data_IF_687398647551
#
_entry.id   IF_687398647551
#
_cell.length_a   1.000
_cell.length_b   1.000
_cell.length_c   1.000
_cell.angle_alpha   90.00
_cell.angle_beta   90.00
_cell.angle_gamma   90.00
#
_symmetry.space_group_name_H-M   'P 1'
#
loop_
_entity.id
_entity.type
_entity.pdbx_description
1 polymer ?
#
# COMPACT_ATOMS: atom_id res chain seq x y z
N UNK A 1 5.29 -48.31 0.62
CA UNK A 1 5.51 -47.20 1.24
C UNK A 1 6.36 -47.12 0.52
N UNK A 2 6.40 -46.99 -1.12
CA UNK A 2 8.39 -47.20 -2.31
C UNK A 2 8.11 -45.44 -2.29
N UNK A 3 8.78 -44.70 -1.45
CA UNK A 3 9.70 -42.97 -1.83
C UNK A 3 10.35 -43.45 -3.21
N UNK A 4 9.93 -42.81 -4.14
CA UNK A 4 10.39 -42.33 -5.49
C UNK A 4 11.64 -41.94 -5.61
N UNK A 5 12.99 -42.46 -5.90
CA UNK A 5 14.54 -42.37 -5.82
C UNK A 5 14.53 -41.51 -6.50
N UNK A 6 13.65 -40.86 -7.39
CA UNK A 6 13.81 -39.78 -8.31
C UNK A 6 14.12 -38.09 -8.15
N UNK A 7 13.49 -38.23 -6.29
CA UNK A 7 13.45 -36.88 -5.66
C UNK A 7 14.99 -36.66 -5.62
N UNK A 8 16.03 -37.62 -4.81
CA UNK A 8 17.25 -37.33 -4.23
C UNK A 8 18.17 -36.95 -5.55
N UNK A 9 18.19 -37.35 -7.10
CA UNK A 9 19.23 -36.64 -7.65
C UNK A 9 18.90 -35.64 -8.07
N UNK A 10 17.56 -34.84 -8.13
CA UNK A 10 17.44 -33.16 -8.67
C UNK A 10 18.19 -31.98 -7.51
N UNK A 11 18.58 -32.71 -6.30
CA UNK A 11 18.83 -31.93 -4.85
C UNK A 11 20.47 -31.45 -5.43
N UNK A 12 21.13 -32.59 -5.43
CA UNK A 12 22.48 -32.70 -5.15
C UNK A 12 23.28 -31.67 -6.40
N UNK A 13 22.84 -31.55 -7.63
CA UNK A 13 23.46 -30.75 -8.46
C UNK A 13 23.50 -29.14 -8.55
N UNK A 14 22.67 -29.05 -7.53
CA UNK A 14 22.34 -26.92 -7.33
C UNK A 14 23.50 -26.58 -6.17
N UNK A 15 23.87 -27.71 -5.69
CA UNK A 15 24.99 -27.55 -4.22
C UNK A 15 26.47 -27.26 -5.04
N UNK A 16 26.39 -27.97 -6.42
CA UNK A 16 28.07 -28.13 -6.99
C UNK A 16 28.04 -26.64 -7.33
N UNK A 17 26.94 -25.84 -8.28
CA UNK A 17 27.18 -24.61 -8.75
C UNK A 17 27.69 -23.42 -7.96
N UNK A 18 26.86 -23.43 -6.51
CA UNK A 18 27.28 -22.23 -5.62
C UNK A 18 29.35 -22.44 -5.23
N UNK A 19 29.74 -23.27 -5.61
CA UNK A 19 30.98 -23.55 -4.66
C UNK A 19 31.84 -22.89 -6.05
N UNK A 20 31.58 -22.55 -7.28
CA UNK A 20 32.20 -21.79 -8.09
C UNK A 20 32.06 -21.21 -8.20
N UNK A 21 31.08 -19.87 -7.81
CA UNK A 21 31.22 -18.60 -7.95
C UNK A 21 31.65 -17.64 -6.47
N UNK A 22 33.32 -18.30 -5.94
CA UNK A 22 33.37 -17.29 -5.03
C UNK A 22 34.82 -17.57 -5.04
N UNK A 23 35.65 -17.78 -6.53
CA UNK A 23 36.97 -17.96 -6.60
C UNK A 23 37.80 -17.05 -7.58
N UNK A 24 36.60 -16.21 -8.14
CA UNK A 24 36.95 -15.51 -9.45
C UNK A 24 37.60 -13.73 -9.05
N UNK A 25 37.53 -13.35 -7.62
CA UNK A 25 37.74 -12.20 -7.56
C UNK A 25 38.79 -12.02 -6.30
N UNK A 26 40.16 -12.46 -7.51
CA UNK A 26 41.76 -11.86 -7.03
C UNK A 26 42.17 -11.45 -8.17
N UNK A 27 42.16 -10.05 -7.94
CA UNK A 27 43.57 -9.27 -8.77
C UNK A 27 43.20 -9.13 -10.18
N UNK A 28 42.92 -7.68 -10.62
CA UNK A 28 43.72 -6.94 -11.19
C UNK A 28 43.63 -5.79 -10.80
N UNK A 29 44.89 -5.28 -10.26
CA UNK A 29 45.68 -3.82 -10.57
C UNK A 29 45.02 -2.60 -11.19
N UNK A 30 45.37 -1.22 -10.40
CA UNK A 30 45.67 -0.04 -10.67
C UNK A 30 45.01 0.29 -11.75
N UNK A 31 43.92 1.16 -11.59
CA UNK A 31 43.37 2.30 -12.46
C UNK A 31 44.04 3.42 -12.05
N UNK A 32 44.89 3.81 -12.70
CA UNK A 32 45.66 4.79 -12.56
C UNK A 32 44.36 6.18 -12.44
N UNK A 33 44.52 7.02 -11.47
CA UNK A 33 43.08 8.29 -11.44
C UNK A 33 43.88 8.82 -12.18
N UNK A 34 43.05 9.00 -13.62
CA UNK A 34 42.82 9.96 -14.30
C UNK A 34 41.93 11.48 -13.69
N UNK A 35 42.88 12.13 -13.15
CA UNK A 35 41.61 13.62 -12.39
C UNK A 35 41.07 13.96 -13.78
N UNK A 36 39.79 13.66 -13.98
CA UNK A 36 39.17 14.19 -15.05
C UNK A 36 38.14 15.67 -14.36
N UNK A 37 38.77 16.62 -14.55
CA UNK A 37 38.06 18.04 -13.35
C UNK A 37 36.41 17.74 -13.74
N UNK A 38 35.89 17.65 -13.08
CA UNK A 38 33.86 17.88 -12.92
C UNK A 38 34.30 19.28 -13.33
N UNK A 39 33.25 19.49 -13.98
CA UNK A 39 32.57 21.24 -14.45
C UNK A 39 32.32 21.73 -13.26
N UNK A 40 33.03 22.77 -13.20
CA UNK A 40 32.07 23.00 -11.48
C UNK A 40 30.84 23.76 -11.21
N UNK A 41 29.72 23.42 -12.71
CA UNK A 41 28.35 24.09 -12.78
C UNK A 41 27.46 23.04 -13.14
N UNK A 42 27.15 21.93 -12.23
CA UNK A 42 26.26 20.82 -11.86
C UNK A 42 25.54 20.96 -10.32
N UNK A 43 25.57 22.61 -9.77
CA UNK A 43 25.44 22.17 -8.70
C UNK A 43 23.90 22.50 -8.56
N UNK A 44 22.70 21.29 -8.48
CA UNK A 44 21.28 21.11 -8.93
C UNK A 44 20.86 22.45 -7.95
N UNK A 45 20.44 23.75 -9.14
CA UNK A 45 19.78 25.09 -8.75
C UNK A 45 18.46 24.90 -8.99
N UNK A 46 18.05 23.85 -8.27
CA UNK A 46 16.33 23.77 -7.08
C UNK A 46 16.33 23.10 -6.19
N UNK A 47 16.97 23.10 -5.17
CA UNK A 47 16.94 23.32 -3.66
C UNK A 47 16.47 24.84 -3.69
N UNK A 48 14.65 24.72 -3.89
CA UNK A 48 14.35 25.96 -3.10
C UNK A 48 14.32 26.27 -1.42
N UNK A 49 15.07 26.83 -0.85
CA UNK A 49 15.35 26.86 0.19
C UNK A 49 13.82 27.46 0.82
N UNK A 50 12.79 26.48 0.69
CA UNK A 50 11.39 26.31 1.52
C UNK A 50 11.87 26.44 2.84
N UNK A 51 11.84 27.66 4.16
CA UNK A 51 11.34 27.18 5.66
C UNK A 51 11.20 26.00 5.58
N UNK A 52 10.98 25.40 7.05
CA UNK A 52 10.24 24.08 7.41
C UNK A 52 8.57 24.57 7.71
N UNK A 53 8.60 25.69 8.13
CA UNK A 53 7.21 26.73 8.38
C UNK A 53 6.08 26.59 7.14
N UNK A 54 6.97 27.09 6.21
CA UNK A 54 6.34 26.95 4.62
C UNK A 54 6.09 25.97 3.87
N UNK A 55 7.09 25.01 4.46
CA UNK A 55 6.38 23.58 3.81
C UNK A 55 5.58 22.62 4.95
N UNK A 56 5.12 23.13 6.02
CA UNK A 56 4.33 22.72 7.43
C UNK A 56 2.40 23.78 6.54
N UNK A 57 2.88 25.28 5.94
CA UNK A 57 1.80 25.44 5.68
C UNK A 57 1.44 25.14 4.12
N UNK A 58 1.27 24.47 3.89
CA UNK A 58 0.72 23.50 2.58
C UNK A 58 0.99 22.28 2.84
N UNK A 59 -0.14 22.00 3.87
CA UNK A 59 -0.39 20.92 4.33
C UNK A 59 -1.59 20.59 3.55
N UNK A 60 -1.56 19.60 2.15
CA UNK A 60 -2.79 19.14 1.86
C UNK A 60 -4.01 18.50 2.47
N UNK A 61 -5.32 18.21 2.19
CA UNK A 61 -6.81 18.22 3.24
C UNK A 61 -6.03 16.41 3.44
N UNK A 62 -6.78 16.36 4.71
CA UNK A 62 -6.82 15.24 5.56
C UNK A 62 -7.67 13.98 5.11
N UNK A 63 -7.33 13.30 5.36
CA UNK A 63 -8.29 11.67 5.60
C UNK A 63 -9.43 12.28 5.34
N UNK A 64 -9.88 12.99 6.99
CA UNK A 64 -11.39 13.05 7.62
C UNK A 64 -12.05 14.15 6.81
N UNK A 65 -11.38 15.64 6.05
CA UNK A 65 -12.15 16.43 5.08
C UNK A 65 -12.50 15.81 3.71
N UNK A 66 -11.03 14.73 3.52
CA UNK A 66 -11.58 13.85 2.00
C UNK A 66 -12.70 13.30 2.08
N UNK A 67 -12.69 12.25 3.05
CA UNK A 67 -14.00 11.77 3.29
C UNK A 67 -15.67 12.21 3.20
N UNK A 68 -15.31 12.74 3.97
CA UNK A 68 -16.35 14.26 4.14
C UNK A 68 -16.92 14.26 2.90
N UNK A 69 -16.00 15.19 2.06
CA UNK A 69 -16.31 15.71 0.81
C UNK A 69 -16.61 14.82 -0.24
N UNK A 70 -16.33 13.04 -0.40
CA UNK A 70 -16.37 12.41 -0.80
C UNK A 70 -18.09 12.08 -0.45
N UNK A 71 -18.30 11.75 0.69
CA UNK A 71 -19.90 11.60 1.03
C UNK A 71 -20.74 12.50 0.73
N UNK A 72 -20.14 13.64 0.78
CA UNK A 72 -21.28 14.63 -0.34
C UNK A 72 -21.35 14.80 -1.50
N UNK A 73 -20.21 14.15 -2.11
CA UNK A 73 -20.18 14.48 -3.86
C UNK A 73 -21.17 12.80 -3.67
N UNK A 74 -21.09 11.90 -2.92
CA UNK A 74 -21.97 10.45 -3.78
C UNK A 74 -23.51 11.27 -3.06
N UNK A 75 -23.99 12.00 -2.43
CA UNK A 75 -24.90 12.30 -2.22
C UNK A 75 -25.58 11.44 -1.10
N UNK A 76 -24.69 10.57 -0.34
CA UNK A 76 -24.89 9.87 0.46
C UNK A 76 -25.17 10.81 2.11
N UNK A 77 -25.96 9.89 2.79
CA UNK A 77 -25.69 10.63 4.40
C UNK A 77 -24.62 9.88 5.00
N UNK A 78 -24.10 10.75 6.06
CA UNK A 78 -22.96 10.07 7.15
C UNK A 78 -23.60 8.64 7.31
N UNK A 79 -24.88 8.89 8.40
CA UNK A 79 -25.47 7.33 8.36
C UNK A 79 -25.33 6.28 7.56
N UNK A 80 -25.91 6.36 6.34
CA UNK A 80 -25.60 5.63 5.03
C UNK A 80 -24.25 5.14 4.53
N UNK A 81 -23.51 6.15 4.99
CA UNK A 81 -21.69 5.63 4.57
C UNK A 81 -21.68 4.87 5.84
N UNK A 82 -21.29 4.98 6.90
CA UNK A 82 -20.52 4.32 7.94
C UNK A 82 -21.65 2.99 7.94
N UNK A 83 -22.63 2.73 8.46
CA UNK A 83 -23.47 1.11 7.98
C UNK A 83 -23.37 0.98 6.73
N UNK A 84 -23.33 1.46 5.27
CA UNK A 84 -22.53 0.41 4.45
C UNK A 84 -21.58 0.05 4.29
N UNK A 85 -20.11 0.69 4.76
CA UNK A 85 -19.27 0.55 5.24
C UNK A 85 -18.82 -1.02 6.82
N UNK A 86 -20.01 -0.38 7.05
CA UNK A 86 -20.62 -1.55 8.22
C UNK A 86 -19.26 -1.05 9.41
N UNK A 87 -18.72 0.24 9.97
CA UNK A 87 -18.30 0.86 10.88
C UNK A 87 -19.29 1.57 11.54
N UNK A 88 -18.71 1.47 13.04
CA UNK A 88 -19.00 2.55 14.46
C UNK A 88 -19.36 3.18 13.87
N UNK A 89 -21.19 3.93 14.67
CA UNK A 89 -20.83 5.29 15.05
C UNK A 89 -19.79 6.21 15.38
N UNK A 90 -19.32 5.47 16.57
CA UNK A 90 -18.16 5.79 17.63
C UNK A 90 -16.95 6.73 16.91
N UNK A 91 -16.21 5.72 16.21
CA UNK A 91 -15.77 5.72 15.13
C UNK A 91 -15.66 6.55 14.24
N UNK A 92 -17.00 6.78 13.06
CA UNK A 92 -17.65 7.19 12.50
C UNK A 92 -17.63 9.03 12.66
N UNK A 93 -17.91 9.30 14.07
CA UNK A 93 -17.93 10.27 15.04
C UNK A 93 -16.54 10.98 15.44
N UNK A 94 -15.53 10.02 15.87
CA UNK A 94 -14.72 10.70 16.13
C UNK A 94 -13.71 10.82 14.95
N UNK A 95 -13.57 10.44 13.52
CA UNK A 95 -12.91 10.60 12.10
C UNK A 95 -13.52 11.73 11.90
N UNK A 96 -14.92 12.34 12.11
CA UNK A 96 -15.53 13.44 11.96
C UNK A 96 -15.50 15.11 12.60
N UNK A 97 -15.22 14.29 14.24
CA UNK A 97 -14.50 15.62 14.83
C UNK A 97 -12.77 15.47 15.15
N UNK A 98 -12.45 15.02 14.68
CA UNK A 98 -10.94 15.21 14.71
C UNK A 98 -10.40 14.96 13.02
N UNK A 99 -9.65 16.12 12.66
CA UNK A 99 -9.10 16.51 11.67
C UNK A 99 -7.97 15.34 11.13
N UNK A 100 -7.22 15.05 12.34
CA UNK A 100 -5.65 14.67 11.93
C UNK A 100 -6.00 13.41 12.55
N UNK A 101 -7.64 12.55 12.46
CA UNK A 101 -7.26 11.31 12.73
C UNK A 101 -7.02 10.43 11.88
N UNK A 102 -6.43 9.46 12.41
CA UNK A 102 -5.58 8.07 11.21
C UNK A 102 -6.11 7.07 11.82
N UNK A 103 -6.96 6.84 10.92
CA UNK A 103 -7.60 5.44 10.90
C UNK A 103 -6.85 4.04 10.32
N UNK A 104 -7.13 2.62 10.85
CA UNK A 104 -6.14 1.81 9.81
C UNK A 104 -6.37 1.64 8.31
N UNK A 105 -5.94 0.65 7.79
CA UNK A 105 -5.86 0.56 6.26
C UNK A 105 -7.39 0.18 6.18
N UNK A 106 -8.07 -0.88 7.04
CA UNK A 106 -9.20 -1.66 6.19
C UNK A 106 -10.11 -0.76 6.60
N UNK A 107 -10.15 0.06 7.43
CA UNK A 107 -11.41 1.43 7.58
C UNK A 107 -11.19 2.04 6.55
N UNK A 108 -9.71 2.28 6.56
CA UNK A 108 -10.21 3.37 4.99
C UNK A 108 -10.66 2.73 3.78
N UNK A 109 -10.17 1.37 3.62
CA UNK A 109 -10.76 0.54 2.72
C UNK A 109 -12.12 0.33 2.70
N UNK A 110 -12.54 -0.11 3.61
CA UNK A 110 -14.50 -0.16 3.78
C UNK A 110 -15.03 1.01 3.72
N UNK A 111 -14.43 2.35 3.95
CA UNK A 111 -14.87 3.60 3.51
C UNK A 111 -14.91 3.57 1.75
N UNK A 112 -13.42 3.93 1.40
CA UNK A 112 -13.37 3.42 -0.33
C UNK A 112 -14.54 2.57 -0.89
N UNK A 113 -14.37 1.33 -0.24
CA UNK A 113 -15.75 0.11 -0.84
C UNK A 113 -17.15 0.64 -0.96
N UNK A 114 -17.71 1.20 0.74
CA UNK A 114 -18.94 1.93 0.73
C UNK A 114 -19.10 3.22 -0.29
N UNK A 115 -18.25 4.02 -0.77
CA UNK A 115 -18.29 5.02 -2.03
C UNK A 115 -18.16 4.31 -3.13
N UNK A 116 -18.13 3.48 -3.59
CA UNK A 116 -17.21 2.95 -4.54
C UNK A 116 -16.63 3.90 -5.72
N UNK A 117 -15.42 3.98 -4.75
CA UNK A 117 -14.76 4.55 -4.95
C UNK A 117 -13.83 3.87 -6.05
N UNK A 118 -13.42 4.73 -7.57
CA UNK A 118 -12.33 4.14 -8.24
C UNK A 118 -11.30 4.18 -7.91
N UNK A 119 -10.44 2.80 -8.45
CA UNK A 119 -9.07 2.80 -7.57
C UNK A 119 -7.80 4.11 -7.76
N UNK A 120 -7.78 4.77 -8.11
CA UNK A 120 -7.19 6.21 -8.72
C UNK A 120 -7.64 6.69 -7.12
N UNK A 121 -9.03 7.25 -6.57
CA UNK A 121 -9.34 7.56 -5.74
C UNK A 121 -9.03 7.14 -4.74
N UNK A 122 -9.33 5.66 -4.41
CA UNK A 122 -8.80 4.48 -3.56
C UNK A 122 -7.71 4.81 -3.01
N UNK A 123 -6.66 5.01 -4.17
CA UNK A 123 -5.23 5.11 -3.43
C UNK A 123 -5.19 6.56 -3.00
N UNK A 124 -5.67 7.54 -3.78
CA UNK A 124 -5.29 8.93 -3.17
C UNK A 124 -6.32 8.93 -1.48
N UNK A 125 -7.13 8.67 -1.23
CA UNK A 125 -7.50 8.53 -0.12
C UNK A 125 -6.85 7.44 1.14
N UNK A 126 -6.22 6.50 0.68
CA UNK A 126 -5.10 5.79 1.36
C UNK A 126 -3.67 6.50 1.62
N UNK A 127 -3.27 7.67 0.43
CA UNK A 127 -2.64 8.33 0.45
C UNK A 127 -2.72 9.14 2.10
N UNK A 128 -3.98 10.07 1.67
CA UNK A 128 -3.93 10.73 2.70
C UNK A 128 -4.04 10.12 4.11
N UNK A 129 -4.08 8.82 4.40
CA UNK A 129 -4.32 8.74 5.83
C UNK A 129 -2.54 7.90 5.95
N UNK A 130 -1.97 8.22 4.77
CA UNK A 130 -0.59 7.31 4.88
C UNK A 130 -0.44 6.18 4.92
N UNK A 131 -1.05 5.39 4.02
CA UNK A 131 -1.35 3.91 3.44
C UNK A 131 -1.33 4.07 1.69
N UNK A 132 -0.80 2.80 1.09
CA UNK A 132 -0.38 2.76 -0.09
C UNK A 132 -1.24 0.98 -0.56
N UNK A 133 -1.67 0.66 -1.91
CA UNK A 133 -1.69 -0.36 -2.32
C UNK A 133 -0.44 -0.94 -2.67
N UNK A 134 0.02 -2.17 -2.46
CA UNK A 134 1.17 -2.61 -2.52
C UNK A 134 1.24 -3.84 -2.64
N UNK A 135 1.75 -3.83 -4.43
CA UNK A 135 2.20 -5.53 -4.67
C UNK A 135 3.17 -6.38 -4.33
N UNK A 136 3.54 -5.87 -3.25
CA UNK A 136 4.05 -7.24 -2.53
C UNK A 136 3.30 -7.40 -1.57
N UNK A 137 2.20 -7.32 -1.18
CA UNK A 137 1.18 -8.03 -0.25
C UNK A 137 -0.29 -8.60 -0.76
N UNK A 138 -0.23 -9.75 -0.25
CA UNK A 138 -1.61 -10.67 -1.24
C UNK A 138 -2.70 -10.07 -0.66
N UNK A 139 -3.00 -8.95 0.23
CA UNK A 139 -3.72 -8.41 0.64
C UNK A 139 -4.59 -7.46 -0.12
N UNK A 140 -3.52 -6.65 -0.63
CA UNK A 140 -3.69 -5.13 -1.24
C UNK A 140 -3.56 -5.62 -2.86
N UNK A 141 -2.94 -6.78 -3.37
CA UNK A 141 -3.78 -7.12 -4.66
C UNK A 141 -4.92 -7.71 -4.95
N UNK A 142 -5.44 -8.75 -4.15
CA UNK A 142 -7.13 -8.89 -4.12
C UNK A 142 -7.96 -7.40 -3.85
N UNK A 143 -7.82 -6.86 -3.10
CA UNK A 143 -8.81 -5.47 -2.84
C UNK A 143 -8.76 -4.92 -4.32
N UNK A 144 -7.33 -4.81 -4.97
CA UNK A 144 -7.30 -3.71 -6.10
C UNK A 144 -7.54 -4.52 -7.38
N UNK A 145 -7.96 -6.31 -7.50
CA UNK A 145 -8.40 -6.64 -8.19
C UNK A 145 -9.53 -6.99 -8.32
N UNK A 146 -10.52 -6.66 -7.30
CA UNK A 146 -11.68 -6.47 -7.08
C UNK A 146 -12.10 -4.92 -7.54
N UNK A 147 -11.54 -4.15 -6.85
CA UNK A 147 -12.36 -2.77 -7.84
C UNK A 147 -11.87 -2.37 -8.90
N UNK A 148 -10.36 -3.05 -9.75
CA UNK A 148 -10.78 -2.62 -10.76
C UNK A 148 -11.42 -3.30 -12.18
N UNK A 149 -12.49 -4.54 -11.22
CA UNK A 149 -13.42 -5.02 -12.30
C UNK A 149 -14.76 -4.46 -11.85
N UNK A 150 -14.66 -3.31 -10.82
CA UNK A 150 -16.28 -2.51 -10.40
C UNK A 150 -16.61 -3.54 -9.35
N UNK A 151 -16.21 -4.55 -8.70
CA UNK A 151 -16.42 -5.18 -7.91
C UNK A 151 -16.58 -4.47 -6.33
N UNK A 152 -16.98 -4.08 -5.86
CA UNK A 152 -17.15 -3.05 -4.52
C UNK A 152 -17.81 -4.55 -3.49
N UNK A 153 -18.28 -5.06 -3.98
CA UNK A 153 -19.26 -6.26 -2.85
C UNK A 153 -18.06 -6.44 -1.87
N UNK A 154 -18.14 -6.29 -0.46
CA UNK A 154 -17.09 -6.68 0.97
C UNK A 154 -17.33 -8.07 1.28
N UNK A 155 -18.29 -8.41 0.60
CA UNK A 155 -18.44 -9.85 1.42
C UNK A 155 -17.86 -10.47 0.15
N UNK A 156 -17.69 -10.56 -1.10
CA UNK A 156 -16.80 -11.22 -1.94
C UNK A 156 -15.65 -10.88 -1.91
N UNK A 157 -14.94 -9.76 -1.65
CA UNK A 157 -13.59 -9.55 -1.24
C UNK A 157 -13.25 -10.27 -0.34
N UNK A 158 -13.88 -10.44 0.87
CA UNK A 158 -13.89 -11.09 2.20
C UNK A 158 -13.35 -12.47 2.08
N UNK A 159 -14.55 -13.12 1.17
CA UNK A 159 -14.50 -14.32 1.12
C UNK A 159 -12.98 -14.72 0.05
N UNK A 160 -12.88 -14.08 -0.70
CA UNK A 160 -11.12 -14.05 -1.04
C UNK A 160 -9.95 -13.78 -0.61
N UNK A 161 -10.41 -12.53 0.22
CA UNK A 161 -8.98 -12.48 1.27
C UNK A 161 -8.86 -13.87 2.54
N UNK A 162 -9.88 -14.50 2.59
CA UNK A 162 -10.29 -15.75 3.72
C UNK A 162 -9.67 -17.40 2.71
N UNK A 163 -9.98 -17.14 1.69
CA UNK A 163 -9.37 -18.35 0.84
C UNK A 163 -8.24 -18.20 0.46
N UNK A 164 -7.45 -17.06 0.71
CA UNK A 164 -5.69 -16.92 0.47
C UNK A 164 -4.96 -16.25 1.89
N UNK A 165 -5.79 -16.80 3.08
CA UNK A 165 -5.62 -16.67 4.17
C UNK A 165 -5.18 -15.51 4.15
N UNK A 166 -5.47 -14.41 4.29
CA UNK A 166 -5.32 -12.98 4.51
C UNK A 166 -6.82 -12.25 5.68
N UNK A 167 -5.81 -11.61 6.23
CA UNK A 167 -6.91 -10.90 7.23
C UNK A 167 -8.16 -10.02 6.16
N UNK A 168 -9.12 -10.14 7.39
CA UNK A 168 -10.20 -9.43 6.37
C UNK A 168 -10.69 -8.05 6.63
N UNK A 169 -11.03 -7.34 5.54
CA UNK A 169 -11.77 -5.81 5.65
C UNK A 169 -11.91 -5.58 6.66
N UNK A 170 -13.04 -6.25 7.07
CA UNK A 170 -13.87 -6.21 8.38
C UNK A 170 -14.39 -7.30 9.37
N UNK A 171 -14.03 -7.34 10.32
CA UNK A 171 -13.98 -8.26 11.11
C UNK A 171 -15.28 -8.77 11.22
N UNK A 172 -16.14 -9.61 10.91
CA UNK A 172 -17.74 -10.19 10.64
C UNK A 172 -18.43 -10.01 12.21
N UNK A 173 -17.38 -10.18 12.97
CA UNK A 173 -17.94 -10.73 14.53
C UNK A 173 -18.24 -9.25 14.91
N UNK A 174 -19.17 -8.64 14.68
CA UNK A 174 -20.19 -8.03 15.75
C UNK A 174 -21.92 -8.68 15.35
N UNK A 175 -21.95 -9.74 15.81
CA UNK A 175 -23.53 -10.79 15.90
C UNK A 175 -24.07 -10.28 17.36
#
# INVERSE_FOLDING_TARGET
MYIDDRYVEEHTDRRAEQSRCSEAWQEESCFEAASVPLPPEAICKSCSSQSLEEALGQMDESFSEMLLRKIEESGMTDAQCYKKANIDRKLFSKIRSDRFYKPSKPTVLAFALALELPLAQMQEMLGKAGFTLSHSSKFDIIVEYFVERGNYNVYEINEALFAFDQSLILSLIHI
#
